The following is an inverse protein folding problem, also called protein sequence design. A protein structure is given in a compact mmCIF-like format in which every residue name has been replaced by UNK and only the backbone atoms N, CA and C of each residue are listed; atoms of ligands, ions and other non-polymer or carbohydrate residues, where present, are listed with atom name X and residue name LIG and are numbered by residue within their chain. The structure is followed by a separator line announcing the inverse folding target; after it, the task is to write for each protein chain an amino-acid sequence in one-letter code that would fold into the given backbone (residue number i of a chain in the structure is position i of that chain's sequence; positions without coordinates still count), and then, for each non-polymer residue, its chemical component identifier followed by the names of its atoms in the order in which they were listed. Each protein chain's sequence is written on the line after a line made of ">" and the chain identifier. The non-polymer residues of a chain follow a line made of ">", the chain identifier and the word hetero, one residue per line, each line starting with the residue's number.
data_IF_516705677507
#
_entry.id   IF_516705677507
#
_cell.length_a   1.000
_cell.length_b   1.000
_cell.length_c   1.000
_cell.angle_alpha   90.00
_cell.angle_beta   90.00
_cell.angle_gamma   90.00
#
_symmetry.space_group_name_H-M   'P 1'
#
loop_
_entity.id
_entity.type
_entity.pdbx_description
1 polymer ?
#
# COMPACT_ATOMS: atom_id res chain seq x y z
N UNK A 1 48.10 18.71 -18.51
CA UNK A 1 47.17 17.61 -19.10
C UNK A 1 45.80 18.01 -18.89
N UNK A 2 45.09 19.02 -19.63
CA UNK A 2 44.12 19.24 -20.00
C UNK A 2 43.07 18.46 -19.93
N UNK A 3 41.73 18.03 -18.91
CA UNK A 3 40.29 17.55 -19.41
C UNK A 3 39.33 19.10 -18.48
N UNK A 4 38.75 19.69 -19.73
CA UNK A 4 37.51 20.56 -18.79
C UNK A 4 36.52 19.49 -19.52
N UNK A 5 35.59 19.12 -18.26
CA UNK A 5 34.49 18.63 -18.46
C UNK A 5 33.49 19.94 -18.25
N UNK A 6 32.76 20.49 -19.65
CA UNK A 6 31.51 21.61 -19.65
C UNK A 6 30.42 20.76 -19.39
N UNK A 7 29.47 20.89 -18.58
CA UNK A 7 28.51 20.37 -18.32
C UNK A 7 27.38 21.82 -18.92
N UNK A 8 26.78 21.15 -19.86
CA UNK A 8 26.23 22.40 -20.82
C UNK A 8 24.49 22.23 -20.02
N UNK A 9 24.09 23.16 -19.17
CA UNK A 9 22.59 22.86 -18.85
C UNK A 9 21.68 23.94 -19.77
N UNK A 10 20.95 23.04 -20.40
CA UNK A 10 19.72 23.12 -20.99
C UNK A 10 18.76 23.75 -20.57
N UNK A 11 18.14 25.22 -20.32
CA UNK A 11 17.08 25.89 -19.86
C UNK A 11 15.76 25.65 -20.62
N UNK A 12 14.92 25.10 -20.39
CA UNK A 12 14.05 24.56 -21.25
C UNK A 12 12.69 25.27 -20.31
N UNK A 13 12.49 26.69 -20.66
CA UNK A 13 11.43 26.98 -20.84
C UNK A 13 10.41 27.00 -21.40
N UNK A 14 9.36 26.30 -20.67
CA UNK A 14 8.37 25.92 -21.03
C UNK A 14 7.13 26.71 -20.68
N UNK A 15 6.57 27.95 -21.52
CA UNK A 15 5.33 28.40 -21.22
C UNK A 15 3.91 28.24 -21.34
N UNK A 16 3.91 28.21 -20.64
CA UNK A 16 2.19 27.23 -19.97
C UNK A 16 1.55 28.67 -20.70
N UNK A 17 0.67 28.90 -21.72
CA UNK A 17 -0.25 29.86 -21.83
C UNK A 17 -1.99 29.35 -21.32
N UNK A 18 -2.35 29.94 -20.67
CA UNK A 18 -3.99 28.97 -19.93
C UNK A 18 -4.46 30.40 -21.06
N UNK A 19 -5.88 29.22 -21.77
CA UNK A 19 -6.63 30.82 -22.00
C UNK A 19 -7.62 30.80 -21.00
N UNK A 20 -7.94 32.15 -20.50
CA UNK A 20 -9.15 32.56 -19.78
C UNK A 20 -10.32 32.44 -20.08
N UNK A 21 -11.74 32.02 -19.14
CA UNK A 21 -12.65 31.87 -19.58
C UNK A 21 -13.05 32.86 -18.06
N UNK A 22 -13.21 34.47 -18.47
CA UNK A 22 -14.37 34.40 -17.22
C UNK A 22 -15.50 34.88 -17.59
N UNK A 23 -16.49 34.17 -16.49
CA UNK A 23 -17.80 34.48 -16.17
C UNK A 23 -18.36 34.81 -15.41
N UNK A 24 -18.52 36.11 -16.45
CA UNK A 24 -19.58 37.35 -15.57
C UNK A 24 -20.96 36.65 -15.20
N UNK A 25 -21.24 36.82 -14.00
CA UNK A 25 -23.07 37.13 -13.75
C UNK A 25 -22.65 38.33 -13.28
N UNK A 26 -24.09 39.16 -13.48
CA UNK A 26 -24.27 40.60 -12.87
C UNK A 26 -25.49 39.99 -11.75
N UNK A 27 -25.08 40.98 -10.56
CA UNK A 27 -26.73 42.03 -10.34
C UNK A 27 -27.89 41.28 -10.27
N UNK A 28 -28.21 41.55 -8.78
CA UNK A 28 -29.87 41.68 -8.72
C UNK A 28 -30.70 40.28 -8.00
N UNK A 29 -31.42 40.70 -6.51
CA UNK A 29 -32.28 41.26 -5.99
C UNK A 29 -32.53 41.58 -4.66
N UNK A 30 -32.74 43.24 -4.33
CA UNK A 30 -32.80 43.56 -2.73
C UNK A 30 -34.81 42.98 -3.24
N UNK A 31 -35.00 42.70 -1.63
CA UNK A 31 -36.30 42.50 -1.21
C UNK A 31 -36.90 41.41 -0.15
N UNK A 32 -37.16 42.27 0.79
CA UNK A 32 -38.35 42.60 1.42
C UNK A 32 -38.28 41.19 2.98
N UNK A 33 -38.16 41.83 3.89
CA UNK A 33 -38.16 41.03 5.27
C UNK A 33 -39.80 41.05 5.71
N UNK A 34 -40.56 39.82 5.98
CA UNK A 34 -41.53 39.28 6.76
C UNK A 34 -41.39 38.84 7.54
N UNK A 35 -41.93 38.79 8.57
CA UNK A 35 -41.86 38.02 10.30
C UNK A 35 -43.20 36.93 9.72
N UNK A 36 -42.70 36.31 10.42
CA UNK A 36 -43.30 34.47 10.19
C UNK A 36 -43.52 33.93 12.09
N UNK A 37 -44.68 34.68 12.63
CA UNK A 37 -45.02 34.39 13.86
C UNK A 37 -45.79 32.75 13.46
N UNK A 38 -45.35 31.27 13.74
CA UNK A 38 -45.83 30.17 13.82
C UNK A 38 -45.31 29.60 14.85
N UNK A 39 -45.62 29.15 16.24
CA UNK A 39 -45.64 28.37 17.02
C UNK A 39 -45.90 26.50 16.05
N UNK A 40 -44.88 25.82 16.05
CA UNK A 40 -45.56 24.76 16.41
C UNK A 40 -44.51 23.79 17.43
N UNK A 41 -45.24 23.35 18.28
CA UNK A 41 -44.36 21.87 19.46
C UNK A 41 -44.05 20.88 18.23
N UNK A 42 -42.35 21.16 18.61
CA UNK A 42 -41.99 19.36 17.54
C UNK A 42 -41.83 18.41 18.99
N UNK A 43 -41.73 17.75 19.30
CA UNK A 43 -41.08 17.14 20.41
C UNK A 43 -39.38 16.49 19.69
N UNK A 44 -38.63 17.62 20.59
CA UNK A 44 -37.18 17.08 20.59
C UNK A 44 -37.27 15.54 20.63
N UNK A 45 -36.87 14.56 20.22
CA UNK A 45 -36.56 13.42 20.54
C UNK A 45 -34.96 13.51 20.66
N UNK A 46 -34.18 14.10 21.45
CA UNK A 46 -33.24 13.66 21.40
C UNK A 46 -32.24 12.17 21.89
N UNK A 47 -32.23 12.14 19.90
CA UNK A 47 -31.49 10.80 19.58
C UNK A 47 -30.19 11.35 20.71
N UNK A 48 -29.85 10.51 21.68
CA UNK A 48 -28.22 10.11 22.39
C UNK A 48 -27.73 9.20 21.38
N UNK A 49 -27.71 9.01 19.90
CA UNK A 49 -26.76 7.97 19.28
C UNK A 49 -25.27 8.92 20.22
N UNK A 50 -25.16 8.39 20.87
CA UNK A 50 -23.47 7.93 21.56
C UNK A 50 -23.08 7.78 20.33
N UNK A 51 -22.10 8.40 19.74
CA UNK A 51 -20.99 7.86 18.84
C UNK A 51 -20.29 7.31 19.87
N UNK A 52 -20.37 5.83 20.11
CA UNK A 52 -19.10 4.95 20.33
C UNK A 52 -18.20 5.40 19.73
N UNK A 53 -17.13 6.51 20.34
CA UNK A 53 -15.72 6.37 19.73
C UNK A 53 -15.31 4.85 20.54
N UNK A 54 -15.26 3.77 19.50
CA UNK A 54 -14.43 2.73 19.53
C UNK A 54 -13.38 2.86 19.80
N UNK A 55 -13.12 2.84 21.46
CA UNK A 55 -12.17 2.72 22.27
C UNK A 55 -10.61 2.25 21.78
N UNK A 56 -10.16 3.14 20.78
CA UNK A 56 -8.87 2.42 20.15
C UNK A 56 -7.57 2.35 21.89
N UNK A 57 -8.07 0.99 22.04
CA UNK A 57 -7.22 0.46 22.76
C UNK A 57 -5.83 1.15 22.20
N UNK A 58 -5.40 2.18 23.04
CA UNK A 58 -4.33 3.05 23.15
C UNK A 58 -3.13 1.83 23.68
N UNK A 59 -2.09 1.61 22.31
CA UNK A 59 -1.25 0.64 22.60
C UNK A 59 -0.50 1.21 23.29
N UNK A 60 0.32 1.15 24.43
CA UNK A 60 1.42 1.59 25.39
C UNK A 60 2.73 1.65 24.73
N UNK A 61 2.92 2.66 23.95
CA UNK A 61 4.64 2.59 23.74
C UNK A 61 5.28 1.76 24.23
N UNK A 62 6.12 0.87 23.89
CA UNK A 62 6.88 0.35 24.49
C UNK A 62 8.35 1.25 24.90
N UNK A 63 8.86 0.86 26.08
CA UNK A 63 10.06 1.78 26.72
C UNK A 63 10.92 0.94 26.94
N UNK A 64 12.13 1.54 26.24
CA UNK A 64 13.27 1.77 26.62
C UNK A 64 14.03 2.16 28.13
N UNK A 65 14.23 1.38 28.67
CA UNK A 65 14.88 1.37 29.75
C UNK A 65 16.07 0.36 30.32
N UNK A 66 16.85 -0.06 29.49
CA UNK A 66 17.98 -0.90 29.67
C UNK A 66 19.37 -0.51 29.13
N UNK A 67 20.10 -0.51 29.59
CA UNK A 67 21.69 0.32 29.31
C UNK A 67 21.87 -0.71 28.04
N UNK A 68 22.53 -0.64 26.76
CA UNK A 68 23.28 -0.93 25.86
C UNK A 68 24.41 -1.80 26.28
N UNK A 69 24.51 -2.50 26.13
CA UNK A 69 25.95 -2.62 26.41
C UNK A 69 26.99 -3.54 25.17
N UNK A 70 26.46 -3.55 24.03
CA UNK A 70 27.05 -3.80 22.58
C UNK A 70 25.94 -3.22 21.64
N UNK A 71 26.55 -3.66 20.10
CA UNK A 71 25.86 -3.16 19.09
C UNK A 71 24.23 -4.03 18.61
N UNK A 72 23.97 -4.38 19.63
CA UNK A 72 22.67 -5.13 20.06
C UNK A 72 21.44 -4.28 20.10
N UNK A 73 20.45 -3.77 19.46
CA UNK A 73 19.23 -2.74 19.94
C UNK A 73 18.60 -3.57 21.10
N UNK A 74 18.50 -2.93 22.27
CA UNK A 74 17.79 -3.53 23.54
C UNK A 74 15.84 -3.48 23.04
N UNK A 75 15.24 -3.40 22.71
CA UNK A 75 14.21 -3.53 21.57
C UNK A 75 14.14 -3.17 20.20
N UNK A 76 13.42 -3.35 19.53
CA UNK A 76 12.88 -3.07 18.36
C UNK A 76 11.70 -3.00 18.51
N UNK A 77 10.63 -1.77 17.59
CA UNK A 77 9.68 -1.20 17.31
C UNK A 77 9.18 -1.48 15.53
N UNK A 78 8.29 -1.82 15.25
CA UNK A 78 7.84 -1.86 13.79
C UNK A 78 6.57 -0.69 13.42
N UNK A 79 6.76 0.18 12.13
CA UNK A 79 6.44 0.94 11.69
C UNK A 79 5.00 0.00 11.36
N UNK A 80 3.63 0.73 11.79
CA UNK A 80 2.15 0.29 11.83
C UNK A 80 2.28 0.42 10.39
N UNK A 81 1.50 -0.78 9.61
CA UNK A 81 0.96 -0.21 8.02
C UNK A 81 -0.35 0.53 7.86
N UNK A 82 -0.93 0.74 9.30
CA UNK A 82 -2.33 1.95 9.09
C UNK A 82 -2.10 3.14 9.59
N UNK A 83 -1.21 3.49 10.45
CA UNK A 83 -0.63 4.67 10.68
C UNK A 83 0.78 5.20 9.99
N UNK A 84 1.64 4.46 9.57
CA UNK A 84 2.94 4.69 8.69
C UNK A 84 3.95 5.26 9.99
N UNK A 85 3.53 5.34 11.49
CA UNK A 85 4.32 5.48 12.95
C UNK A 85 4.50 3.84 13.59
N UNK A 86 5.74 4.42 14.29
CA UNK A 86 6.58 3.84 15.05
C UNK A 86 6.58 4.40 16.64
N UNK A 87 6.21 4.06 17.72
CA UNK A 87 6.51 4.84 19.02
C UNK A 87 6.98 4.20 19.97
N UNK A 88 8.05 4.72 20.89
CA UNK A 88 8.75 4.38 21.57
C UNK A 88 8.98 5.56 22.76
N UNK A 89 9.46 4.76 23.80
CA UNK A 89 9.75 6.23 25.10
C UNK A 89 10.76 5.59 25.60
N UNK A 90 11.78 6.45 25.43
CA UNK A 90 12.90 7.00 26.26
C UNK A 90 12.40 6.63 27.87
N UNK A 91 13.03 5.83 28.70
CA UNK A 91 12.82 5.92 29.80
C UNK A 91 13.72 6.67 30.97
N UNK A 92 13.15 7.11 32.04
CA UNK A 92 13.64 8.35 32.98
C UNK A 92 15.46 8.56 33.01
N UNK A 93 15.48 7.34 32.52
CA UNK A 93 17.23 7.04 33.08
C UNK A 93 17.94 7.51 31.99
N UNK A 94 17.15 7.89 30.40
CA UNK A 94 17.75 7.82 29.30
C UNK A 94 16.82 9.35 28.90
N UNK A 95 16.61 10.26 29.95
CA UNK A 95 15.98 11.75 29.47
C UNK A 95 16.99 12.84 29.19
N UNK A 96 18.07 12.14 28.77
CA UNK A 96 19.35 13.42 28.79
C UNK A 96 18.97 13.78 27.32
N UNK A 97 18.50 13.36 26.55
CA UNK A 97 18.40 13.65 24.85
C UNK A 97 18.77 12.44 23.68
N UNK A 98 18.83 12.12 22.72
CA UNK A 98 18.77 11.16 21.51
C UNK A 98 19.86 11.34 20.79
N UNK A 99 20.07 10.37 19.94
CA UNK A 99 21.06 10.06 18.92
C UNK A 99 20.31 9.21 17.70
N UNK A 100 20.59 10.26 16.48
CA UNK A 100 20.67 11.67 16.23
C UNK A 100 19.88 12.13 17.18
N UNK A 101 19.87 13.66 17.50
CA UNK A 101 19.65 14.29 18.04
C UNK A 101 18.01 15.46 17.12
N UNK A 102 16.84 14.50 17.78
CA UNK A 102 15.74 14.55 16.74
C UNK A 102 15.68 16.07 17.06
N UNK A 103 15.51 17.12 18.28
CA UNK A 103 14.96 17.90 18.13
C UNK A 103 15.65 19.09 17.32
N UNK A 104 16.84 18.91 16.81
CA UNK A 104 17.81 20.02 15.57
C UNK A 104 17.91 18.62 14.37
N UNK A 105 17.12 17.73 14.48
CA UNK A 105 17.46 16.64 12.99
C UNK A 105 16.73 15.92 12.79
N UNK A 106 15.29 16.10 12.90
CA UNK A 106 13.91 14.89 12.90
C UNK A 106 13.88 14.09 11.82
N UNK A 107 15.16 14.45 10.50
CA UNK A 107 15.16 13.67 9.23
C UNK A 107 15.93 12.59 9.63
N UNK A 108 16.95 13.02 10.25
CA UNK A 108 17.74 11.81 10.50
C UNK A 108 17.32 11.04 11.76
N UNK A 109 18.36 9.37 11.41
CA UNK A 109 18.28 8.33 11.68
C UNK A 109 20.16 8.08 11.68
N UNK A 110 20.38 6.55 12.91
CA UNK A 110 21.70 5.66 12.54
C UNK A 110 21.17 4.53 11.43
N UNK A 111 22.32 4.38 10.27
CA UNK A 111 22.46 3.60 9.57
C UNK A 111 22.42 1.95 10.09
N UNK A 112 23.62 2.02 11.38
CA UNK A 112 23.63 0.83 11.77
C UNK A 112 23.25 1.29 13.46
N UNK A 113 23.60 -0.03 14.17
CA UNK A 113 22.81 0.09 15.44
C UNK A 113 24.68 0.77 16.42
N UNK A 114 25.85 0.74 15.99
CA UNK A 114 27.05 1.66 16.55
C UNK A 114 26.53 3.01 16.33
N UNK A 115 25.90 3.32 15.54
CA UNK A 115 25.86 4.62 15.13
C UNK A 115 26.45 5.87 16.03
N UNK A 116 27.47 6.01 15.37
CA UNK A 116 28.39 6.91 15.44
C UNK A 116 27.93 8.43 14.35
N UNK A 117 28.56 9.01 14.89
CA UNK A 117 28.32 10.65 14.01
C UNK A 117 28.29 10.45 12.39
N UNK A 118 29.45 9.58 11.92
CA UNK A 118 29.48 9.40 10.68
C UNK A 118 28.42 8.63 9.93
N UNK A 119 27.43 7.34 10.69
CA UNK A 119 26.14 6.77 10.20
C UNK A 119 24.78 7.86 10.24
N UNK A 120 25.00 8.61 11.21
CA UNK A 120 23.83 9.50 10.78
C UNK A 120 23.45 9.86 9.46
N UNK A 121 21.97 9.51 8.84
CA UNK A 121 21.65 9.77 7.61
C UNK A 121 20.59 10.36 7.83
N UNK A 122 19.72 10.67 6.49
CA UNK A 122 18.58 10.79 6.45
C UNK A 122 17.92 9.52 6.12
N UNK A 123 16.37 9.62 7.17
CA UNK A 123 15.69 8.06 6.92
C UNK A 123 15.36 7.97 5.46
N UNK A 124 15.39 8.98 4.58
CA UNK A 124 14.49 8.61 3.07
C UNK A 124 16.55 8.37 2.63
N UNK A 125 17.41 8.43 2.78
CA UNK A 125 18.70 7.39 2.11
C UNK A 125 19.07 5.92 2.53
N UNK A 126 17.57 5.37 3.36
CA UNK A 126 17.95 4.32 3.85
C UNK A 126 16.35 3.84 2.87
N UNK A 127 15.37 4.59 3.35
CA UNK A 127 13.71 3.97 3.21
C UNK A 127 13.78 4.53 1.67
N UNK A 128 14.24 5.19 0.96
CA UNK A 128 14.10 5.67 -0.40
C UNK A 128 12.64 6.48 -0.48
N UNK A 129 12.49 7.14 0.74
CA UNK A 129 11.10 7.77 0.96
C UNK A 129 11.44 8.70 2.24
N UNK A 130 10.62 10.02 1.84
CA UNK A 130 10.60 10.83 3.69
C UNK A 130 10.69 10.78 4.28
N UNK A 131 10.78 10.82 5.68
CA UNK A 131 10.62 10.32 7.05
C UNK A 131 10.86 11.32 8.11
N UNK A 132 10.50 11.41 9.43
CA UNK A 132 10.62 12.02 10.32
C UNK A 132 10.27 11.42 11.44
N UNK A 133 11.36 11.91 13.00
CA UNK A 133 11.02 11.18 14.21
C UNK A 133 10.55 12.62 15.46
N UNK A 134 9.86 12.66 15.92
CA UNK A 134 9.46 13.69 16.59
C UNK A 134 9.83 13.31 18.24
N UNK A 135 10.06 14.34 19.31
CA UNK A 135 10.29 13.66 20.57
C UNK A 135 9.17 14.67 21.30
N UNK A 136 8.40 13.88 21.93
CA UNK A 136 7.60 14.35 22.91
C UNK A 136 7.32 13.88 24.53
N UNK A 137 7.73 15.09 25.33
CA UNK A 137 7.46 14.24 26.69
C UNK A 137 8.09 12.58 26.86
N UNK A 138 9.59 12.32 26.17
CA UNK A 138 10.71 11.17 26.11
C UNK A 138 10.04 10.45 25.47
N UNK A 139 8.67 10.43 24.49
CA UNK A 139 7.94 9.49 23.76
C UNK A 139 9.01 9.97 22.30
N UNK A 140 9.43 9.45 21.50
CA UNK A 140 9.85 9.80 20.25
C UNK A 140 8.79 8.43 19.75
N UNK A 141 7.84 9.89 18.12
CA UNK A 141 7.24 9.20 17.29
C UNK A 141 7.59 9.45 15.99
N UNK A 142 8.53 7.96 14.93
CA UNK A 142 8.96 7.88 13.92
C UNK A 142 7.08 7.77 12.82
N UNK A 143 7.54 8.80 11.73
CA UNK A 143 6.82 8.88 10.53
C UNK A 143 6.88 8.55 9.50
N UNK A 144 6.53 7.97 8.26
CA UNK A 144 7.32 7.56 7.29
C UNK A 144 6.18 8.28 6.54
N UNK A 145 6.46 8.59 4.89
CA UNK A 145 5.40 8.70 3.86
C UNK A 145 5.12 7.56 3.56
N UNK A 146 5.37 6.55 3.31
CA UNK A 146 4.79 5.29 2.74
C UNK A 146 5.60 3.60 3.69
N UNK A 147 5.58 2.24 3.49
CA UNK A 147 6.19 1.65 3.59
C UNK A 147 6.66 1.17 1.87
N UNK A 148 8.35 1.26 1.60
CA UNK A 148 7.99 0.77 0.79
C UNK A 148 8.70 -1.15 0.61
N UNK A 149 7.94 -1.36 -0.35
CA UNK A 149 7.63 -2.80 -0.43
C UNK A 149 9.46 -3.74 -1.09
N UNK A 150 10.02 -2.78 -1.26
CA UNK A 150 11.77 -3.22 -1.61
C UNK A 150 12.30 -3.31 -0.48
N UNK A 151 11.76 -2.32 0.50
CA UNK A 151 13.16 -2.13 2.28
C UNK A 151 11.84 -2.82 3.49
N UNK A 152 11.25 -3.09 2.92
CA UNK A 152 10.04 -4.42 3.94
C UNK A 152 11.24 -5.33 5.02
N UNK A 153 11.01 -5.09 6.33
CA UNK A 153 12.42 -5.78 7.22
C UNK A 153 13.39 -4.91 7.28
N UNK A 154 13.56 -4.04 6.52
CA UNK A 154 15.04 -3.13 6.84
C UNK A 154 14.74 -2.36 8.10
N UNK A 155 16.01 -2.15 8.80
CA UNK A 155 15.83 -1.82 9.98
C UNK A 155 16.93 -0.17 10.06
N UNK A 156 16.64 1.14 11.31
CA UNK A 156 17.64 1.87 11.35
C UNK A 156 17.43 1.99 12.98
N UNK A 157 18.10 3.03 13.21
CA UNK A 157 18.42 2.73 15.00
C UNK A 157 18.41 4.71 15.45
N UNK A 158 17.99 4.10 16.23
CA UNK A 158 18.05 5.74 17.31
C UNK A 158 18.77 5.40 18.51
N UNK A 159 19.07 6.36 19.82
CA UNK A 159 19.88 5.80 21.27
C UNK A 159 18.96 6.85 22.06
N UNK A 160 18.28 6.93 22.99
CA UNK A 160 17.88 7.37 24.20
C UNK A 160 19.24 7.44 24.99
N UNK A 161 19.89 9.29 25.26
CA UNK A 161 20.62 8.86 26.13
C UNK A 161 20.80 9.11 27.52
N UNK A 162 21.20 8.50 28.45
CA UNK A 162 20.87 8.60 29.93
C UNK A 162 22.57 9.63 30.31
N UNK A 163 22.72 9.74 31.53
CA UNK A 163 23.85 10.45 31.83
C UNK A 163 25.27 9.74 31.51
N UNK A 164 25.36 8.49 31.71
CA UNK A 164 26.46 7.52 31.15
C UNK A 164 26.38 6.40 30.17
N UNK A 165 24.94 6.62 29.78
CA UNK A 165 24.45 5.07 29.20
C UNK A 165 24.13 5.50 28.27
N UNK A 166 23.55 4.43 27.19
CA UNK A 166 22.54 4.53 26.13
C UNK A 166 21.55 3.59 25.94
N UNK A 167 20.23 3.81 25.61
CA UNK A 167 19.18 2.59 25.26
C UNK A 167 19.31 2.73 23.80
N UNK A 168 19.68 1.59 23.00
CA UNK A 168 19.51 1.54 21.57
C UNK A 168 18.83 1.08 20.87
N UNK A 169 17.30 1.59 20.39
CA UNK A 169 16.05 0.98 19.78
C UNK A 169 16.14 0.98 18.24
N UNK A 170 16.02 -0.28 17.89
CA UNK A 170 15.99 -0.47 15.99
C UNK A 170 14.61 -0.18 15.81
N UNK A 171 14.07 0.72 14.84
CA UNK A 171 12.87 0.87 14.18
C UNK A 171 12.72 0.63 12.64
N UNK A 172 11.80 -0.72 13.04
CA UNK A 172 11.96 -1.96 11.67
C UNK A 172 10.73 -1.57 10.93
N UNK A 173 11.01 -1.73 9.37
CA UNK A 173 10.03 -1.51 8.60
C UNK A 173 9.07 -2.83 8.56
N UNK A 174 7.90 -3.25 8.50
CA UNK A 174 7.22 -4.43 8.72
C UNK A 174 7.56 -5.50 7.90
N UNK A 175 7.32 -6.56 7.93
CA UNK A 175 7.56 -7.91 7.21
C UNK A 175 7.06 -8.20 6.09
N UNK A 176 7.30 -8.89 4.72
CA UNK A 176 6.68 -9.16 3.75
C UNK A 176 5.75 -9.22 4.06
N UNK A 177 4.64 -8.64 2.83
CA UNK A 177 3.09 -8.91 2.86
C UNK A 177 2.97 -9.86 1.64
N UNK A 178 1.71 -10.98 1.84
CA UNK A 178 1.27 -11.71 0.72
C UNK A 178 0.89 -10.46 -0.34
N UNK A 179 1.11 -11.43 -1.39
CA UNK A 179 0.99 -10.25 -2.55
C UNK A 179 -0.69 -9.96 -2.78
N UNK A 180 -1.41 -10.76 -2.42
CA UNK A 180 -2.85 -10.15 -1.98
C UNK A 180 -3.35 -9.24 -1.11
N UNK A 181 -2.45 -9.40 0.19
CA UNK A 181 -2.78 -8.13 1.21
C UNK A 181 -2.71 -6.62 0.62
N UNK A 182 -3.98 -5.49 1.07
CA UNK A 182 -3.54 -4.29 0.15
C UNK A 182 -3.38 -3.90 2.05
N UNK A 183 -1.85 -2.70 1.73
CA UNK A 183 -1.74 -1.96 2.55
C UNK A 183 -1.40 -0.24 1.95
N UNK A 184 -1.52 0.42 2.88
CA UNK A 184 -1.13 2.57 2.41
C UNK A 184 -0.85 2.31 1.34
N UNK A 185 -0.96 3.18 0.21
CA UNK A 185 -0.24 3.22 -1.01
C UNK A 185 0.50 1.83 -1.44
N UNK A 186 -0.50 0.50 -1.53
CA UNK A 186 0.36 -0.58 -2.13
C UNK A 186 -1.05 -0.08 -3.43
N UNK A 187 -0.41 -1.18 -4.39
CA UNK A 187 -0.86 -2.05 -4.99
C UNK A 187 -0.86 -3.44 -5.16
N UNK A 188 -2.08 -3.71 -5.25
CA UNK A 188 -2.36 -4.89 -5.47
C UNK A 188 -3.23 -5.82 -6.70
N UNK A 189 -1.95 -6.39 -7.61
CA UNK A 189 -2.63 -6.98 -8.74
C UNK A 189 -2.98 -8.61 -8.59
N UNK A 190 -4.29 -8.80 -9.37
CA UNK A 190 -5.16 -9.94 -9.02
C UNK A 190 -5.80 -10.42 -10.57
N UNK A 191 -5.49 -11.80 -11.16
CA UNK A 191 -5.96 -11.87 -12.24
C UNK A 191 -6.73 -13.11 -12.52
N UNK A 192 -7.90 -12.92 -13.18
CA UNK A 192 -9.10 -14.24 -13.27
C UNK A 192 -8.90 -14.29 -14.78
N UNK A 193 -8.36 -15.71 -15.22
CA UNK A 193 -8.38 -16.15 -16.37
C UNK A 193 -9.52 -17.28 -16.87
N UNK A 194 -10.57 -17.91 -16.14
CA UNK A 194 -11.29 -18.48 -15.92
C UNK A 194 -12.42 -18.27 -15.31
N UNK A 195 -13.96 -18.95 -16.04
CA UNK A 195 -14.85 -18.56 -15.55
C UNK A 195 -15.42 -19.79 -14.65
N UNK A 196 -16.22 -19.02 -13.36
CA UNK A 196 -16.25 -19.65 -11.92
C UNK A 196 -15.41 -19.96 -11.03
N UNK A 197 -13.97 -18.87 -11.71
CA UNK A 197 -12.87 -18.61 -10.84
C UNK A 197 -12.92 -17.99 -9.59
N UNK A 198 -12.37 -17.87 -8.56
CA UNK A 198 -12.20 -16.86 -7.41
C UNK A 198 -11.24 -16.66 -7.18
N UNK A 199 -10.52 -15.34 -6.36
CA UNK A 199 -9.99 -14.82 -5.97
C UNK A 199 -9.77 -14.05 -4.62
N UNK A 200 -8.97 -14.56 -3.92
CA UNK A 200 -9.13 -13.72 -2.19
C UNK A 200 -8.24 -12.66 -1.97
N UNK A 201 -8.79 -11.50 -1.75
CA UNK A 201 -7.74 -10.50 -1.43
C UNK A 201 -7.95 -9.67 0.16
N UNK A 202 -7.14 -9.41 1.31
CA UNK A 202 -7.55 -8.78 2.35
C UNK A 202 -7.00 -7.14 2.15
N UNK A 203 -8.05 -6.68 2.67
CA UNK A 203 -8.25 -4.95 3.01
C UNK A 203 -8.28 -4.65 4.53
N UNK A 204 -7.17 -4.10 5.11
CA UNK A 204 -7.09 -4.00 6.29
C UNK A 204 -7.90 -2.71 6.61
N UNK A 205 -7.91 -2.06 5.63
CA UNK A 205 -8.47 -0.57 5.89
C UNK A 205 -10.39 -0.78 5.75
N UNK A 206 -11.30 0.35 5.31
CA UNK A 206 -12.13 0.16 4.99
C UNK A 206 -12.70 -0.10 3.25
N UNK A 207 -13.13 -1.37 2.79
CA UNK A 207 -13.40 -1.48 1.43
C UNK A 207 -14.10 -0.72 0.77
N UNK A 208 -14.29 0.20 -0.21
CA UNK A 208 -15.24 0.64 -1.28
C UNK A 208 -15.64 -0.26 -2.24
N UNK A 209 -16.66 -0.84 -1.72
CA UNK A 209 -17.43 -1.69 -2.42
C UNK A 209 -17.83 -1.47 -3.85
N UNK A 210 -18.17 -0.51 -4.64
CA UNK A 210 -18.02 -0.09 -5.85
C UNK A 210 -16.44 -0.09 -6.68
N UNK A 211 -16.61 -0.97 -7.50
CA UNK A 211 -15.43 -0.89 -8.14
C UNK A 211 -15.43 0.72 -9.59
N UNK A 212 -14.04 0.57 -9.48
CA UNK A 212 -13.90 1.75 -10.32
C UNK A 212 -13.31 0.96 -11.83
N UNK A 213 -14.06 1.23 -12.90
CA UNK A 213 -12.97 0.57 -14.45
C UNK A 213 -11.93 1.55 -14.82
N UNK A 214 -11.01 0.45 -15.05
CA UNK A 214 -9.65 1.43 -14.72
C UNK A 214 -9.62 0.67 -16.52
N UNK A 215 -9.33 2.34 -17.50
CA UNK A 215 -9.17 2.41 -18.70
C UNK A 215 -7.46 1.77 -18.89
N UNK A 216 -6.75 2.16 -18.38
CA UNK A 216 -5.14 2.65 -18.32
C UNK A 216 -4.31 2.75 -16.90
N UNK A 217 -3.47 2.25 -16.97
CA UNK A 217 -2.27 2.59 -15.51
C UNK A 217 -2.83 1.64 -14.41
N UNK A 218 -1.79 1.51 -13.73
CA UNK A 218 -2.46 1.76 -12.34
C UNK A 218 -3.72 2.62 -11.11
N UNK A 219 -3.69 3.54 -11.56
CA UNK A 219 -4.10 4.31 -11.17
C UNK A 219 -5.82 3.87 -11.18
N UNK A 220 -6.58 4.45 -10.17
CA UNK A 220 -8.22 3.58 -9.80
C UNK A 220 -8.84 5.04 -10.52
N UNK A 221 -8.48 5.43 -11.52
CA UNK A 221 -9.29 6.53 -12.18
C UNK A 221 -9.91 5.91 -13.43
N UNK A 222 -11.45 6.38 -13.20
CA UNK A 222 -12.19 6.21 -14.26
C UNK A 222 -13.96 6.37 -13.83
N UNK A 223 -14.32 5.97 -14.39
CA UNK A 223 -16.05 5.97 -14.11
C UNK A 223 -16.60 4.72 -13.70
N UNK A 224 -17.35 4.53 -12.58
CA UNK A 224 -18.31 3.69 -11.42
C UNK A 224 -17.95 2.41 -12.51
N UNK A 225 -17.49 1.11 -12.45
CA UNK A 225 -18.07 0.29 -12.89
C UNK A 225 -19.82 -0.46 -12.78
N UNK A 226 -20.03 -0.69 -13.48
CA UNK A 226 -21.36 -1.79 -13.52
C UNK A 226 -20.73 -2.96 -13.11
N UNK A 227 -21.13 -3.48 -11.70
CA UNK A 227 -20.87 -4.20 -11.14
C UNK A 227 -21.33 -5.87 -11.45
N UNK A 228 -21.71 -6.27 -12.75
CA UNK A 228 -22.71 -7.03 -13.31
C UNK A 228 -20.83 -8.77 -13.59
N UNK A 229 -19.86 -8.02 -13.75
CA UNK A 229 -18.85 -9.02 -14.22
C UNK A 229 -18.25 -9.44 -13.10
N UNK A 230 -18.15 -9.20 -11.50
CA UNK A 230 -17.40 -9.51 -10.52
C UNK A 230 -18.68 -9.83 -9.76
N UNK A 231 -19.04 -10.93 -8.73
CA UNK A 231 -19.19 -10.98 -7.52
C UNK A 231 -18.31 -10.90 -6.59
N UNK A 232 -18.77 -9.80 -5.55
CA UNK A 232 -17.87 -9.25 -4.36
C UNK A 232 -18.91 -10.28 -3.30
N UNK A 233 -18.03 -11.42 -3.23
CA UNK A 233 -18.34 -12.13 -1.85
C UNK A 233 -17.64 -11.28 -0.28
N UNK A 234 -18.39 -10.24 0.67
CA UNK A 234 -18.38 -9.90 1.89
C UNK A 234 -18.66 -11.10 3.08
N UNK A 235 -19.43 -12.04 2.67
CA UNK A 235 -19.88 -12.65 3.88
C UNK A 235 -18.63 -13.07 4.58
N UNK A 236 -17.93 -12.82 3.96
CA UNK A 236 -16.10 -13.37 5.02
C UNK A 236 -15.59 -12.02 5.53
N UNK A 237 -16.12 -10.75 5.86
CA UNK A 237 -15.46 -9.41 5.94
C UNK A 237 -15.21 -9.74 7.36
N UNK A 238 -15.15 -10.73 7.87
CA UNK A 238 -15.05 -10.95 9.52
C UNK A 238 -12.73 -11.69 9.15
N UNK A 239 -12.43 -10.36 9.58
CA UNK A 239 -10.66 -10.30 9.45
C UNK A 239 -10.36 -9.67 7.81
N UNK A 240 -11.45 -9.07 7.78
CA UNK A 240 -11.24 -7.70 6.28
C UNK A 240 -10.77 -8.64 5.09
N UNK A 241 -11.00 -10.12 4.90
CA UNK A 241 -11.15 -10.68 3.83
C UNK A 241 -11.87 -11.20 2.70
N UNK A 242 -11.81 -10.77 1.41
CA UNK A 242 -12.85 -10.85 0.69
C UNK A 242 -12.48 -11.68 -0.43
N UNK A 243 -13.76 -12.20 -1.27
CA UNK A 243 -13.46 -13.14 -2.39
C UNK A 243 -14.16 -12.16 -3.60
N UNK A 244 -13.14 -12.49 -5.06
CA UNK A 244 -13.96 -12.11 -5.84
C UNK A 244 -14.17 -13.13 -6.63
N UNK A 245 -15.31 -13.32 -7.52
CA UNK A 245 -15.87 -14.02 -8.20
C UNK A 245 -16.12 -14.19 -9.47
N UNK A 246 -15.64 -14.21 -10.81
CA UNK A 246 -16.18 -14.10 -12.43
C UNK A 246 -17.29 -15.59 -12.76
N UNK A 247 -18.47 -15.25 -12.58
CA UNK A 247 -19.32 -16.35 -13.16
C UNK A 247 -19.25 -16.31 -15.02
N UNK A 248 -19.12 -15.36 -15.53
CA UNK A 248 -18.42 -15.67 -16.66
C UNK A 248 -17.66 -14.76 -17.26
N UNK A 249 -16.95 -15.16 -18.17
CA UNK A 249 -15.81 -13.72 -18.85
C UNK A 249 -16.23 -12.86 -19.46
N UNK A 250 -15.86 -11.52 -19.61
CA UNK A 250 -16.45 -10.55 -20.68
C UNK A 250 -15.81 -10.84 -21.61
N UNK A 251 -16.56 -10.30 -22.93
CA UNK A 251 -16.17 -10.47 -24.56
C UNK A 251 -14.74 -9.45 -24.78
N UNK A 252 -14.55 -8.92 -23.85
CA UNK A 252 -12.92 -8.07 -24.05
C UNK A 252 -12.35 -7.97 -22.56
N UNK A 253 -10.96 -8.25 -22.43
CA UNK A 253 -9.98 -8.00 -21.36
C UNK A 253 -10.80 -6.91 -20.65
N UNK A 254 -10.88 -6.91 -19.21
CA UNK A 254 -11.66 -5.75 -18.30
C UNK A 254 -10.20 -5.65 -17.58
N UNK A 255 -10.39 -4.72 -16.78
CA UNK A 255 -9.83 -3.88 -15.41
C UNK A 255 -10.48 -3.07 -14.50
N UNK A 256 -10.97 -3.88 -13.69
CA UNK A 256 -11.30 -3.16 -12.54
C UNK A 256 -10.30 -2.78 -11.36
N UNK A 257 -10.43 -1.73 -10.26
CA UNK A 257 -10.27 -1.77 -9.34
C UNK A 257 -11.05 -1.44 -8.31
N UNK A 258 -10.78 -2.03 -7.09
CA UNK A 258 -11.25 -1.56 -5.87
C UNK A 258 -10.48 -0.71 -5.03
N UNK A 259 -10.83 0.08 -3.91
CA UNK A 259 -10.22 0.68 -3.27
C UNK A 259 -10.18 0.61 -1.67
N UNK A 260 -9.33 0.38 -0.96
CA UNK A 260 -9.24 0.00 0.75
C UNK A 260 -9.04 1.32 1.02
N UNK A 261 -9.48 2.00 1.49
CA UNK A 261 -9.63 3.52 2.32
C UNK A 261 -8.92 3.17 4.05
N UNK A 262 -8.02 4.25 4.29
CA UNK A 262 -7.07 4.32 5.17
C UNK A 262 -7.18 5.22 5.77
N UNK A 263 -8.15 5.90 6.96
CA UNK A 263 -8.66 7.16 7.43
C UNK A 263 -7.61 7.21 8.59
N UNK A 264 -7.46 8.47 9.04
CA UNK A 264 -6.88 8.91 10.45
C UNK A 264 -5.54 8.61 10.09
N UNK A 265 -5.02 8.83 8.80
CA UNK A 265 -3.33 8.97 8.56
C UNK A 265 -2.88 10.02 8.79
N UNK A 266 -1.38 10.05 10.29
CA UNK A 266 -0.98 10.78 10.51
C UNK A 266 0.05 11.64 8.83
N UNK A 267 -0.14 12.88 8.64
CA UNK A 267 0.46 13.86 7.71
C UNK A 267 1.53 13.76 8.03
N UNK A 268 3.07 13.49 7.01
CA UNK A 268 4.56 13.91 7.69
C UNK A 268 4.40 15.18 8.10
N UNK A 269 4.30 16.19 7.18
CA UNK A 269 4.63 17.32 7.57
C UNK A 269 3.78 18.23 9.16
N UNK A 270 2.62 17.19 9.31
CA UNK A 270 2.28 17.95 10.99
C UNK A 270 1.56 16.45 11.48
N UNK A 271 1.75 15.17 12.30
CA UNK A 271 1.41 14.31 12.80
C UNK A 271 0.27 14.51 13.54
N UNK A 272 -0.34 16.14 13.93
CA UNK A 272 -1.48 16.17 14.50
C UNK A 272 -2.74 16.55 13.66
N UNK A 273 -1.95 16.69 12.01
CA UNK A 273 -3.21 16.52 11.33
C UNK A 273 -3.63 15.06 10.76
N UNK A 274 -4.34 14.60 10.64
CA UNK A 274 -4.60 13.08 9.46
C UNK A 274 -4.90 13.36 8.33
N UNK A 275 -4.55 12.53 7.22
CA UNK A 275 -5.22 12.31 5.76
C UNK A 275 -6.08 11.01 5.64
N UNK A 276 -6.52 10.61 4.74
CA UNK A 276 -7.14 10.04 3.92
C UNK A 276 -6.63 8.96 3.24
N UNK A 277 -5.62 7.89 3.37
CA UNK A 277 -4.84 7.56 2.55
C UNK A 277 -5.57 5.65 1.46
N UNK A 278 -4.95 5.53 0.61
CA UNK A 278 -5.84 4.33 0.01
C UNK A 278 -4.58 3.23 -0.62
N UNK A 279 -5.13 2.20 -0.58
CA UNK A 279 -4.66 1.08 -1.29
C UNK A 279 -5.12 0.44 -2.71
N UNK A 280 -4.85 0.34 -4.05
CA UNK A 280 -5.09 0.31 -5.04
C UNK A 280 -5.28 -1.79 -5.26
N UNK A 281 -6.95 -2.43 -5.58
CA UNK A 281 -6.85 -3.89 -5.84
C UNK A 281 -6.69 -3.76 -7.55
N UNK A 282 -6.45 -4.26 -8.18
CA UNK A 282 -6.35 -3.76 -9.65
C UNK A 282 -6.62 -5.63 -10.07
N UNK A 283 -7.88 -6.04 -10.84
CA UNK A 283 -8.33 -7.32 -10.79
C UNK A 283 -8.77 -6.79 -12.68
N UNK A 284 -7.50 -7.90 -13.39
CA UNK A 284 -7.59 -7.87 -14.58
C UNK A 284 -8.21 -9.07 -14.57
N UNK A 285 -9.51 -9.23 -15.45
CA UNK A 285 -10.93 -10.19 -16.29
C UNK A 285 -10.53 -10.10 -17.22
N UNK A 286 -9.83 -12.13 -17.54
CA UNK A 286 -9.33 -12.37 -19.14
C UNK A 286 -10.41 -12.09 -19.96
N UNK A 287 -10.68 -11.76 -21.36
CA UNK A 287 -11.98 -12.29 -22.04
C UNK A 287 -12.10 -13.58 -22.55
N UNK A 288 -13.43 -13.91 -22.51
CA UNK A 288 -13.68 -15.07 -23.17
C UNK A 288 -12.77 -15.95 -23.79
N UNK A 289 -12.05 -16.56 -24.17
CA UNK A 289 -11.64 -17.25 -25.41
C UNK A 289 -12.99 -17.62 -26.28
N UNK A 290 -13.09 -17.08 -27.40
CA UNK A 290 -13.91 -17.29 -28.38
C UNK A 290 -14.01 -19.62 -28.23
N UNK A 291 -14.68 -19.76 -27.57
CA UNK A 291 -15.30 -21.63 -27.91
C UNK A 291 -15.16 -21.59 -29.14
N UNK A 292 -13.67 -22.60 -29.58
CA UNK A 292 -13.61 -22.27 -31.29
C UNK A 292 -14.70 -23.48 -31.44
N UNK A 293 -15.14 -22.83 -32.10
CA UNK A 293 -16.51 -23.44 -32.74
C UNK A 293 -15.40 -24.55 -33.76
N UNK A 294 -16.20 -25.60 -32.60
CA UNK A 294 -15.55 -27.00 -33.14
C UNK A 294 -16.51 -27.47 -34.48
N UNK A 295 -16.10 -26.65 -35.35
CA UNK A 295 -16.20 -27.15 -36.60
C UNK A 295 -15.84 -28.11 -36.77
N UNK A 296 -16.75 -29.26 -36.24
CA UNK A 296 -16.64 -30.54 -36.61
C UNK A 296 -16.89 -30.84 -38.15
N UNK A 297 -15.61 -31.17 -38.81
CA UNK A 297 -15.38 -31.14 -39.75
C UNK A 297 -15.69 -32.84 -39.77
N UNK A 298 -16.91 -33.20 -40.08
CA UNK A 298 -17.19 -34.46 -40.37
C UNK A 298 -16.39 -35.03 -41.27
N UNK A 299 -15.04 -35.47 -40.82
CA UNK A 299 -14.65 -36.37 -42.09
C UNK A 299 -15.20 -37.84 -42.52
N UNK A 300 -15.84 -37.75 -43.55
CA UNK A 300 -16.82 -38.82 -43.73
C UNK A 300 -15.20 -39.85 -44.10
N UNK A 301 -15.36 -41.30 -43.33
CA UNK A 301 -14.55 -42.63 -43.45
C UNK A 301 -14.71 -42.86 -44.65
N UNK A 302 -13.76 -42.55 -45.75
CA UNK A 302 -13.68 -43.21 -47.25
C UNK A 302 -12.90 -44.36 -47.02
N UNK A 303 -13.54 -44.98 -46.98
CA UNK A 303 -13.36 -47.21 -46.88
C UNK A 303 -11.82 -47.22 -47.98
N UNK A 304 -10.86 -47.30 -47.55
CA UNK A 304 -9.65 -47.82 -48.57
C UNK A 304 -8.99 -48.75 -47.51
N UNK A 305 -9.28 -49.51 -48.12
CA UNK A 305 -9.58 -51.33 -48.25
C UNK A 305 -7.66 -51.54 -47.55
N UNK A 306 -7.51 -52.31 -46.62
CA UNK A 306 -7.05 -53.31 -45.68
C UNK A 306 -6.08 -53.63 -46.91
N UNK A 307 -4.53 -52.94 -46.61
CA UNK A 307 -3.34 -53.66 -46.83
C UNK A 307 -2.59 -54.10 -45.75
N UNK A 308 -2.36 -55.67 -45.63
CA UNK A 308 -1.53 -55.49 -44.39
C UNK A 308 -0.24 -55.62 -44.55
N UNK A 309 0.88 -54.92 -43.65
CA UNK A 309 2.15 -55.25 -43.99
C UNK A 309 2.93 -55.48 -42.25
N UNK A 310 3.05 -57.27 -42.45
CA UNK A 310 3.91 -57.56 -41.19
C UNK A 310 5.08 -57.49 -41.34
N UNK A 311 5.98 -56.77 -40.17
CA UNK A 311 7.41 -56.73 -40.10
C UNK A 311 7.57 -56.19 -38.59
N UNK A 312 7.99 -57.43 -37.36
CA UNK A 312 9.32 -57.76 -37.14
C UNK A 312 10.34 -56.49 -37.16
N UNK A 313 10.58 -57.00 -35.22
CA UNK A 313 12.25 -56.53 -35.19
C UNK A 313 11.88 -55.61 -34.25
N UNK A 314 12.16 -55.16 -32.98
CA UNK A 314 13.21 -54.75 -32.26
C UNK A 314 14.07 -53.36 -32.42
N UNK A 315 14.33 -52.84 -31.11
CA UNK A 315 15.70 -53.17 -30.24
C UNK A 315 14.95 -51.85 -29.01
N UNK A 316 15.51 -52.21 -27.69
CA UNK A 316 16.32 -51.80 -26.55
C UNK A 316 17.24 -50.89 -26.45
N UNK A 317 16.94 -50.14 -25.54
CA UNK A 317 17.80 -49.36 -25.07
C UNK A 317 18.02 -47.49 -25.31
N UNK A 318 18.16 -46.73 -24.48
CA UNK A 318 18.44 -46.77 -22.70
C UNK A 318 18.77 -45.06 -22.59
N UNK A 319 18.79 -44.98 -20.72
CA UNK A 319 18.71 -44.16 -20.40
C UNK A 319 20.29 -43.08 -20.74
N UNK A 320 20.02 -41.85 -20.67
CA UNK A 320 20.85 -40.66 -19.92
C UNK A 320 20.79 -39.63 -19.20
N UNK A 321 20.60 -39.45 -18.07
CA UNK A 321 21.44 -38.12 -17.28
C UNK A 321 21.94 -36.90 -17.35
N UNK A 322 22.11 -35.74 -17.40
CA UNK A 322 22.55 -35.04 -17.11
C UNK A 322 21.79 -33.68 -16.07
N UNK A 323 22.54 -33.86 -14.56
CA UNK A 323 22.80 -32.77 -13.95
C UNK A 323 23.21 -31.49 -14.38
N UNK A 324 22.61 -30.12 -13.65
CA UNK A 324 23.93 -28.92 -13.28
C UNK A 324 23.18 -28.23 -12.24
N UNK A 325 24.17 -28.24 -11.35
CA UNK A 325 24.32 -27.47 -10.11
C UNK A 325 24.73 -26.20 -10.69
N UNK A 326 24.59 -24.70 -9.89
CA UNK A 326 25.26 -23.75 -9.95
C UNK A 326 24.81 -23.09 -8.38
N UNK A 327 26.14 -23.05 -7.92
CA UNK A 327 25.71 -22.15 -6.65
C UNK A 327 26.52 -20.77 -6.49
N UNK A 328 26.06 -19.92 -6.12
CA UNK A 328 26.72 -18.69 -5.89
C UNK A 328 26.18 -18.27 -4.07
#
# INVERSE_FOLDING_TARGET
>A
MDRHYFFRWALLALAVTAPGIIVTEALGHAGATVPMKGSDKSPRLQSSQGRQVLGKDLVKPEECNKTTTEDKPVMTVTIDEKSLQAKFTCGNAFASGTVPEIGTSPRKCCKDAACPSENEVDISNILDVDGKAELSNHTVTVTVAKVPDNKRGEKFYYKCKGSDNTCLVAVALPSSLPDNECAIDRTVELSLSAPQTTVEFKCNGELVTTPIEVKTGASCTGGQATNKLLQLDDSKAQNHTYTLSVAKLPNATTKLCYKCVYEGVPQLSDTTKTETRTCSVMVTVAKATPESSETSTSTAPTSAASIAYKSLGGVTLGAISLSALAAN
#
